data_IF_004194369117
#
_entry.id   IF_004194369117
#
_cell.length_a   1.000
_cell.length_b   1.000
_cell.length_c   1.000
_cell.angle_alpha   90.00
_cell.angle_beta   90.00
_cell.angle_gamma   90.00
#
_symmetry.space_group_name_H-M   'P 1'
#
loop_
_entity.id
_entity.type
_entity.pdbx_description
1 polymer ?
#
# COMPACT_ATOMS: atom_id res chain seq x y z
N UNK A 1 -6.18 -7.39 6.74
CA UNK A 1 -4.77 -7.21 7.02
C UNK A 1 -3.36 -8.24 6.58
N UNK A 2 -3.92 -9.64 7.01
CA UNK A 2 -3.11 -11.19 6.05
C UNK A 2 -2.52 -10.45 4.92
N UNK A 3 -3.47 -9.74 3.81
CA UNK A 3 -2.91 -9.53 2.38
C UNK A 3 -2.63 -7.90 2.50
N UNK A 4 -2.58 -7.19 3.14
CA UNK A 4 -1.90 -5.82 3.61
C UNK A 4 -0.57 -5.83 4.09
N UNK A 5 -0.03 -6.90 4.95
CA UNK A 5 1.32 -7.48 5.38
C UNK A 5 1.42 -7.52 4.19
N UNK A 6 1.15 -8.69 3.17
CA UNK A 6 2.08 -9.50 2.13
C UNK A 6 2.52 -8.26 1.63
N UNK A 7 1.62 -7.21 0.60
CA UNK A 7 1.80 -5.62 -0.07
C UNK A 7 2.99 -4.97 0.67
N UNK A 8 2.53 -4.55 1.96
CA UNK A 8 3.41 -3.40 2.40
C UNK A 8 4.40 -3.82 2.74
N UNK A 9 5.08 -4.72 3.25
CA UNK A 9 6.20 -5.54 2.94
C UNK A 9 7.35 -4.87 1.58
N UNK A 10 6.96 -4.94 0.63
CA UNK A 10 7.67 -4.58 -0.57
C UNK A 10 7.75 -2.74 -0.72
N UNK A 11 6.48 -2.87 -0.24
CA UNK A 11 6.37 -0.80 -0.80
C UNK A 11 7.75 0.02 -0.69
N UNK A 12 8.61 -0.32 0.63
CA UNK A 12 10.02 -0.07 0.53
C UNK A 12 10.79 -0.17 -0.50
N UNK A 13 10.93 -1.50 -0.37
CA UNK A 13 11.73 -1.98 -1.42
C UNK A 13 11.69 -1.61 -3.03
N UNK A 14 10.05 -1.84 -3.73
CA UNK A 14 9.46 -1.10 -4.89
C UNK A 14 10.29 0.39 -5.11
N UNK A 15 9.73 1.15 -4.10
CA UNK A 15 10.10 2.54 -4.13
C UNK A 15 11.80 2.57 -4.59
N UNK A 16 12.43 2.19 -3.47
CA UNK A 16 14.01 2.10 -3.87
C UNK A 16 14.04 1.22 -5.58
N UNK A 17 13.67 0.35 -5.85
CA UNK A 17 13.84 0.08 -7.40
C UNK A 17 13.76 1.31 -8.34
N UNK A 18 12.38 2.33 -8.11
CA UNK A 18 12.36 3.51 -8.70
C UNK A 18 14.24 4.16 -8.94
N UNK A 19 15.17 3.96 -8.57
CA UNK A 19 16.25 4.38 -8.50
C UNK A 19 17.30 4.13 -9.56
N UNK A 20 16.82 2.84 -9.66
CA UNK A 20 17.60 2.29 -11.00
C UNK A 20 17.15 2.98 -12.85
N UNK A 21 15.91 3.34 -12.56
CA UNK A 21 15.46 4.26 -13.91
C UNK A 21 15.59 5.74 -13.54
N UNK A 22 15.96 6.21 -12.62
CA UNK A 22 15.83 7.63 -12.23
C UNK A 22 17.46 8.14 -12.53
N UNK A 23 16.90 9.19 -13.49
CA UNK A 23 19.25 9.77 -13.66
C UNK A 23 19.85 10.64 -12.26
N UNK A 24 20.97 10.60 -11.97
CA UNK A 24 21.31 11.52 -11.31
C UNK A 24 20.99 12.89 -11.40
N UNK A 25 20.96 13.65 -12.79
CA UNK A 25 20.02 15.04 -12.78
C UNK A 25 18.50 15.00 -12.23
N UNK A 26 18.03 14.32 -12.13
CA UNK A 26 16.85 14.08 -11.37
C UNK A 26 16.78 13.89 -9.62
N UNK A 27 18.04 14.92 -9.51
CA UNK A 27 18.17 14.72 -8.21
C UNK A 27 16.79 14.72 -6.53
N UNK A 28 15.47 15.84 -7.33
CA UNK A 28 14.64 16.27 -6.22
C UNK A 28 13.86 14.65 -6.98
N UNK A 29 13.88 14.12 -7.85
CA UNK A 29 12.93 12.72 -7.55
C UNK A 29 13.93 11.40 -7.34
N UNK A 30 15.22 11.44 -6.93
CA UNK A 30 16.12 10.61 -6.12
C UNK A 30 15.85 10.71 -5.25
N UNK A 31 16.01 11.90 -4.24
CA UNK A 31 15.70 12.44 -2.77
C UNK A 31 14.55 12.14 -2.34
N UNK A 32 13.39 12.20 -2.71
CA UNK A 32 12.30 11.33 -2.97
C UNK A 32 12.10 9.59 -2.67
N UNK A 33 12.32 9.76 -3.67
CA UNK A 33 12.74 7.95 -3.67
C UNK A 33 13.40 7.51 -2.71
N UNK A 34 14.83 7.85 -2.32
CA UNK A 34 15.31 7.20 -1.11
C UNK A 34 14.78 7.49 0.19
N UNK A 35 13.98 8.56 0.09
CA UNK A 35 13.37 9.16 1.59
C UNK A 35 12.42 8.26 1.95
N UNK A 36 11.12 8.43 0.77
CA UNK A 36 9.54 7.52 0.67
C UNK A 36 10.30 6.17 1.32
N UNK A 37 11.39 5.63 0.59
CA UNK A 37 11.87 4.38 0.44
C UNK A 37 11.88 3.96 2.35
N UNK A 38 13.21 4.59 2.62
CA UNK A 38 13.38 4.88 4.44
C UNK A 38 11.94 4.90 5.14
N UNK A 39 10.86 5.97 4.84
CA UNK A 39 9.71 6.33 5.54
C UNK A 39 9.10 4.76 5.54
N UNK A 40 8.58 4.14 3.71
CA UNK A 40 8.12 2.99 4.12
C UNK A 40 8.54 2.15 4.54
N UNK A 41 9.69 1.44 4.97
CA UNK A 41 10.20 0.61 5.59
C UNK A 41 9.80 0.29 6.79
N UNK A 42 9.30 -0.61 7.22
CA UNK A 42 8.57 -1.56 8.24
C UNK A 42 7.54 -1.26 8.39
N UNK A 43 6.60 -0.44 7.53
CA UNK A 43 4.97 0.05 7.50
C UNK A 43 4.31 -1.51 7.93
N UNK A 44 4.68 -2.73 7.19
CA UNK A 44 4.14 -3.61 7.70
C UNK A 44 4.12 -4.14 8.96
N UNK A 45 4.81 -3.62 9.86
CA UNK A 45 4.44 -3.98 11.66
C UNK A 45 3.33 -3.45 12.31
N UNK A 46 2.70 -2.31 11.33
CA UNK A 46 1.58 -1.90 11.81
C UNK A 46 0.50 -2.91 11.73
N UNK A 47 0.77 -3.29 10.72
CA UNK A 47 -0.58 -4.74 10.44
C UNK A 47 -0.33 -5.78 11.09
N UNK A 48 1.35 -6.12 11.86
CA UNK A 48 1.69 -7.55 12.25
C UNK A 48 0.99 -6.88 13.43
N UNK A 49 1.13 -5.71 14.23
CA UNK A 49 1.19 -5.14 15.61
C UNK A 49 -0.71 -5.21 15.61
N UNK A 50 -1.81 -4.84 14.77
CA UNK A 50 -3.26 -5.20 14.79
C UNK A 50 -3.84 -6.15 14.85
N UNK A 51 -2.89 -7.51 14.04
CA UNK A 51 -3.52 -8.94 13.75
C UNK A 51 -3.14 -9.14 15.09
N UNK A 52 -1.83 -9.12 15.86
CA UNK A 52 -1.77 -9.28 17.52
C UNK A 52 -2.63 -9.21 18.45
N UNK A 53 -2.56 -7.49 18.06
CA UNK A 53 -3.55 -7.17 19.00
C UNK A 53 -5.01 -7.36 19.39
N UNK A 54 -5.45 -8.30 18.60
CA UNK A 54 -6.58 -9.09 18.55
C UNK A 54 -6.46 -10.19 18.73
N UNK A 55 -5.17 -11.46 18.82
CA UNK A 55 -5.32 -12.43 19.56
C UNK A 55 -4.94 -13.75 17.82
N UNK A 56 -4.81 -12.82 16.86
CA UNK A 56 -4.97 -13.63 15.68
C UNK A 56 -3.89 -14.10 15.40
N UNK A 57 -2.34 -13.94 16.21
CA UNK A 57 -1.50 -14.53 15.49
C UNK A 57 -0.47 -13.96 16.96
N UNK A 58 0.27 -14.65 17.10
CA UNK A 58 1.58 -14.47 18.32
C UNK A 58 2.43 -14.17 18.27
N UNK A 59 3.22 -14.75 16.95
CA UNK A 59 4.26 -14.56 16.11
C UNK A 59 4.31 -13.71 14.71
N UNK A 60 5.52 -13.09 14.30
CA UNK A 60 5.37 -12.79 12.68
C UNK A 60 5.12 -13.76 11.45
N UNK A 61 6.08 -15.04 12.10
CA UNK A 61 6.02 -16.09 11.24
C UNK A 61 4.97 -16.86 11.03
N UNK A 62 3.79 -16.57 12.33
CA UNK A 62 2.76 -17.17 11.75
C UNK A 62 1.58 -16.10 10.56
N UNK A 63 1.89 -15.58 10.05
CA UNK A 63 1.30 -14.86 8.71
C UNK A 63 2.04 -15.72 7.68
N UNK A 64 3.19 -15.92 7.87
CA UNK A 64 3.37 -16.96 6.32
C UNK A 64 2.77 -18.45 6.21
N UNK A 65 1.73 -18.29 7.24
CA UNK A 65 1.17 -19.83 7.18
C UNK A 65 -0.63 -19.55 6.43
N UNK A 66 -0.47 -18.11 6.21
CA UNK A 66 -1.77 -17.66 4.86
C UNK A 66 -0.93 -17.26 3.81
N UNK A 67 -1.58 -18.11 2.56
CA UNK A 67 -1.30 -17.81 1.81
C UNK A 67 -1.50 -16.31 1.39
N UNK A 68 -0.18 -15.91 0.37
CA UNK A 68 -0.92 -14.82 -0.37
C UNK A 68 -1.86 -14.91 -1.70
N UNK A 69 -3.03 -14.37 -1.81
CA UNK A 69 -3.75 -14.11 -2.69
C UNK A 69 -3.64 -13.84 -4.26
N UNK A 70 -4.01 -14.40 -5.31
CA UNK A 70 -2.99 -14.16 -6.72
C UNK A 70 -3.32 -12.67 -7.12
N UNK A 71 -4.66 -11.58 -6.79
CA UNK A 71 -4.45 -10.98 -6.66
C UNK A 71 -3.61 -9.90 -5.59
N UNK A 72 -3.02 -9.75 -4.59
CA UNK A 72 -1.69 -9.71 -3.74
C UNK A 72 -0.23 -9.71 -4.52
N UNK A 73 -0.31 -10.97 -5.12
CA UNK A 73 1.19 -11.50 -5.71
C UNK A 73 1.25 -10.37 -7.13
N UNK A 74 -0.32 -10.34 -7.75
CA UNK A 74 -0.36 -9.71 -8.98
C UNK A 74 -0.04 -8.27 -8.45
N UNK A 75 -0.48 -7.44 -7.33
CA UNK A 75 -0.13 -5.97 -7.56
C UNK A 75 1.27 -6.08 -6.89
N UNK A 76 2.12 -6.72 -6.21
CA UNK A 76 3.47 -6.80 -5.80
C UNK A 76 3.87 -6.56 -7.24
N UNK A 77 4.31 -7.89 -8.08
CA UNK A 77 4.87 -7.88 -9.20
C UNK A 77 4.51 -6.55 -10.12
N UNK A 78 3.25 -6.31 -10.42
CA UNK A 78 3.20 -4.84 -10.62
C UNK A 78 3.70 -3.63 -10.83
N UNK A 79 3.90 -3.30 -9.19
CA UNK A 79 4.32 -2.32 -9.02
C UNK A 79 5.60 -2.19 -8.72
N UNK A 80 6.65 -3.46 -8.74
CA UNK A 80 7.78 -3.60 -8.63
C UNK A 80 8.22 -3.80 -10.08
N UNK A 81 7.46 -4.56 -11.10
CA UNK A 81 8.02 -4.10 -12.54
C UNK A 81 8.21 -2.65 -13.49
N UNK A 82 6.82 -2.00 -12.98
CA UNK A 82 6.84 -0.53 -13.11
C UNK A 82 8.17 0.46 -12.60
N UNK A 83 8.28 -0.58 -11.19
CA UNK A 83 9.30 0.97 -11.02
C UNK A 83 10.92 0.05 -11.58
N UNK A 84 11.31 -1.14 -11.88
CA UNK A 84 12.18 -1.26 -12.90
C UNK A 84 12.11 -1.26 -14.12
N UNK A 85 10.89 -1.06 -14.47
CA UNK A 85 10.92 -0.79 -16.17
C UNK A 85 10.56 0.61 -16.68
N UNK A 86 9.87 1.20 -15.90
CA UNK A 86 9.21 2.80 -16.38
C UNK A 86 9.73 3.21 -15.43
N UNK A 87 10.06 3.41 -14.10
CA UNK A 87 10.65 4.31 -13.23
C UNK A 87 9.86 4.83 -12.10
N UNK A 88 10.27 5.69 -11.52
CA UNK A 88 9.71 6.69 -10.79
C UNK A 88 8.52 7.57 -10.77
N UNK A 89 8.78 8.36 -12.23
CA UNK A 89 7.81 8.77 -12.65
C UNK A 89 5.92 8.09 -12.65
N UNK A 90 5.61 6.57 -13.12
CA UNK A 90 5.33 6.13 -13.20
C UNK A 90 5.11 5.17 -11.99
N UNK A 91 5.58 5.14 -11.46
CA UNK A 91 5.08 4.44 -10.06
C UNK A 91 4.57 5.51 -9.24
N UNK A 92 4.82 7.17 -9.05
CA UNK A 92 4.31 8.23 -8.27
C UNK A 92 2.18 7.54 -8.21
N UNK A 93 1.60 6.98 -9.75
CA UNK A 93 0.08 6.84 -9.53
C UNK A 93 -0.17 6.01 -8.42
N UNK A 94 0.54 5.08 -8.10
CA UNK A 94 0.49 4.17 -7.04
C UNK A 94 0.44 5.32 -5.62
N UNK A 95 1.01 6.20 -5.63
CA UNK A 95 1.32 6.73 -4.21
C UNK A 95 0.35 8.02 -4.04
N UNK A 96 0.05 8.38 -5.46
CA UNK A 96 -1.08 9.36 -5.45
C UNK A 96 -2.64 9.26 -4.97
N UNK A 97 -2.75 7.54 -5.22
CA UNK A 97 -4.04 7.38 -4.48
C UNK A 97 -3.83 7.17 -2.90
N UNK A 98 -2.84 6.16 -2.72
CA UNK A 98 -2.41 5.19 -1.71
C UNK A 98 -2.23 6.11 -0.65
N UNK A 99 -1.65 7.42 -0.62
CA UNK A 99 -1.01 8.45 0.62
C UNK A 99 -3.09 8.99 0.86
N UNK A 100 -3.65 9.11 -0.06
CA UNK A 100 -5.16 9.85 -0.27
C UNK A 100 -6.36 9.21 0.33
N UNK A 101 -6.63 7.59 0.28
CA UNK A 101 -7.21 7.02 -0.09
C UNK A 101 -8.13 6.74 1.70
N UNK A 102 -7.14 7.31 2.33
CA UNK A 102 -8.21 6.97 3.92
C UNK A 102 -8.70 7.51 4.53
N UNK A 103 -9.05 8.85 4.02
CA UNK A 103 -10.35 9.79 4.11
C UNK A 103 -11.41 9.49 3.23
N UNK A 104 -11.28 8.41 1.90
CA UNK A 104 -12.44 7.86 1.37
C UNK A 104 -13.27 6.78 2.19
N UNK A 105 -11.83 5.81 2.86
CA UNK A 105 -12.24 4.65 3.99
C UNK A 105 -12.51 5.04 5.14
N UNK A 106 -12.26 6.16 5.60
CA UNK A 106 -12.43 6.28 7.24
C UNK A 106 -13.92 5.91 7.28
N UNK A 107 -15.07 6.25 6.92
CA UNK A 107 -16.74 5.93 7.16
C UNK A 107 -16.69 4.32 7.25
N UNK A 108 -16.30 3.80 6.67
CA UNK A 108 -16.10 1.93 6.30
C UNK A 108 -15.71 1.71 7.10
N UNK A 109 -14.17 2.31 7.64
CA UNK A 109 -13.23 1.54 9.34
C UNK A 109 -13.79 1.97 10.38
N UNK A 110 -14.49 3.26 10.16
CA UNK A 110 -15.29 3.51 11.78
C UNK A 110 -16.58 2.36 12.31
N UNK A 111 -17.19 2.08 10.96
CA UNK A 111 -18.21 0.97 10.98
C UNK A 111 -17.55 -0.59 10.95
N UNK A 112 -16.35 -0.79 10.73
CA UNK A 112 -15.51 -1.84 10.81
C UNK A 112 -15.47 -2.00 12.29
N UNK A 113 -14.89 -1.11 12.87
CA UNK A 113 -14.52 -0.56 14.41
C UNK A 113 -15.29 -1.16 15.02
N UNK A 114 -16.41 -0.11 14.88
CA UNK A 114 -17.84 -0.46 16.04
C UNK A 114 -18.43 -1.88 15.72
N UNK A 115 -18.36 -2.15 14.94
CA UNK A 115 -19.15 -3.44 14.68
C UNK A 115 -18.65 -4.96 15.22
N UNK A 116 -16.99 -4.40 15.40
CA UNK A 116 -16.21 -5.83 15.56
C UNK A 116 -15.44 -4.69 17.07
N UNK A 117 -16.28 -4.18 17.56
CA UNK A 117 -15.75 -3.66 19.24
C UNK A 117 -14.24 -3.29 19.41
N UNK A 118 -13.99 -2.88 18.50
CA UNK A 118 -12.14 -2.68 18.44
C UNK A 118 -12.02 -1.17 18.96
N UNK A 119 -10.60 -1.16 19.27
CA UNK A 119 -10.29 0.09 19.58
C UNK A 119 -9.31 0.62 19.11
N UNK A 120 -9.32 2.02 18.68
CA UNK A 120 -8.27 2.84 18.00
C UNK A 120 -6.94 2.07 17.81
N UNK A 121 -6.61 1.61 19.29
CA UNK A 121 -4.98 0.76 19.56
C UNK A 121 -4.90 -0.67 18.77
N UNK A 122 -6.23 -0.98 18.38
CA UNK A 122 -5.94 -2.33 17.26
C UNK A 122 -6.56 -1.87 15.82
N UNK A 123 -6.13 -0.70 15.54
CA UNK A 123 -6.48 0.12 14.22
C UNK A 123 -5.21 0.79 13.63
N UNK A 124 -3.77 0.31 14.13
CA UNK A 124 -2.78 1.12 13.95
C UNK A 124 -1.95 1.63 12.79
N UNK A 125 -2.70 0.35 12.21
CA UNK A 125 -2.48 0.91 10.27
C UNK A 125 -3.00 1.78 9.47
N UNK A 126 -4.44 1.92 10.13
CA UNK A 126 -5.39 3.03 9.64
C UNK A 126 -4.98 4.22 10.03
N UNK A 127 -5.09 4.07 11.51
CA UNK A 127 -4.94 5.45 12.18
C UNK A 127 -3.69 6.21 12.50
N UNK A 128 -2.51 5.45 12.48
CA UNK A 128 -1.40 5.98 12.36
C UNK A 128 -1.22 7.01 10.87
N UNK A 129 -1.40 5.51 9.92
CA UNK A 129 -1.27 6.56 8.87
C UNK A 129 -1.67 7.61 7.95
N UNK A 130 -3.52 7.59 8.87
CA UNK A 130 -4.24 8.81 8.39
C UNK A 130 -3.51 10.38 8.98
N UNK A 131 -2.84 10.31 9.59
CA UNK A 131 -2.37 11.31 10.41
C UNK A 131 -0.73 12.02 9.34
N UNK A 132 0.55 10.56 9.13
CA UNK A 132 1.55 11.18 8.31
C UNK A 132 1.11 11.01 6.95
N UNK A 133 0.10 10.65 6.41
CA UNK A 133 0.00 10.41 5.05
C UNK A 133 -0.47 11.68 4.50
N UNK A 134 -1.87 12.72 5.69
CA UNK A 134 -2.01 14.09 5.15
C UNK A 134 -0.62 15.09 4.38
N UNK A 135 0.51 14.76 5.42
CA UNK A 135 2.08 15.33 4.65
C UNK A 135 2.71 14.49 3.47
N UNK A 136 2.48 13.66 3.23
CA UNK A 136 2.58 12.15 2.22
C UNK A 136 1.98 12.88 0.26
N UNK A 137 0.66 12.84 0.77
CA UNK A 137 0.13 13.08 0.10
C UNK A 137 -0.08 14.47 -0.45
N UNK A 138 0.03 15.26 0.07
CA UNK A 138 0.63 16.86 -0.19
C UNK A 138 2.43 16.24 -0.66
N UNK A 139 3.25 15.73 -0.46
CA UNK A 139 4.24 15.76 -0.89
C UNK A 139 4.20 15.09 -2.37
N UNK A 140 3.91 14.06 -2.32
CA UNK A 140 2.98 13.31 -3.61
C UNK A 140 2.32 14.35 -4.63
N UNK A 141 1.86 14.93 -4.75
CA UNK A 141 1.30 15.93 -5.50
C UNK A 141 2.41 16.49 -6.02
N UNK A 142 3.02 16.98 -4.95
CA UNK A 142 4.04 18.24 -5.27
C UNK A 142 5.05 17.79 -6.09
N UNK A 143 5.37 16.50 -5.76
CA UNK A 143 6.64 15.80 -6.54
C UNK A 143 5.99 15.30 -8.40
N UNK A 144 4.93 15.30 -8.58
CA UNK A 144 4.01 14.62 -9.47
C UNK A 144 4.03 16.17 -10.39
N UNK A 145 3.34 17.01 -9.70
CA UNK A 145 3.30 18.82 -10.38
C UNK A 145 4.69 19.11 -11.13
N UNK A 146 5.74 18.91 -10.53
CA UNK A 146 7.40 18.80 -10.82
C UNK A 146 7.83 18.13 -11.48
N UNK A 147 7.39 16.76 -12.04
CA UNK A 147 8.49 15.43 -12.97
C UNK A 147 7.63 15.04 -13.83
N UNK A 148 6.22 15.44 -13.69
CA UNK A 148 5.05 15.00 -14.68
C UNK A 148 4.89 15.88 -15.89
N UNK A 149 6.04 16.32 -16.73
CA UNK A 149 5.50 17.40 -17.37
C UNK A 149 4.90 17.23 -18.59
N UNK A 150 5.38 15.79 -19.40
CA UNK A 150 5.02 16.00 -20.58
C UNK A 150 3.47 14.82 -20.25
N UNK A 151 2.46 14.65 -21.65
CA UNK A 151 1.56 14.57 -21.97
C UNK A 151 1.48 12.66 -21.37
N UNK A 152 2.71 12.31 -21.86
CA UNK A 152 3.11 10.73 -21.70
C UNK A 152 3.68 10.49 -20.36
N UNK A 153 4.44 11.17 -19.26
CA UNK A 153 4.43 11.27 -17.77
C UNK A 153 3.00 11.65 -17.00
N UNK A 154 1.56 11.83 -17.88
CA UNK A 154 0.64 12.26 -16.83
C UNK A 154 -0.11 10.62 -16.91
N UNK A 155 -0.73 10.49 -18.42
CA UNK A 155 -1.03 9.90 -18.72
C UNK A 155 -0.56 8.02 -18.10
N UNK A 156 1.03 8.11 -17.98
CA UNK A 156 1.72 6.98 -17.11
C UNK A 156 1.57 7.16 -15.85
N UNK A 157 1.19 8.50 -15.04
CA UNK A 157 0.84 8.48 -13.85
C UNK A 157 -0.86 8.10 -13.71
N UNK A 158 -1.64 8.32 -14.23
CA UNK A 158 -2.96 8.22 -14.43
C UNK A 158 -3.34 6.22 -14.96
N UNK A 159 -2.73 5.93 -15.76
CA UNK A 159 -2.96 4.74 -15.69
C UNK A 159 -2.36 3.59 -14.43
N UNK A 160 -0.84 3.81 -13.74
CA UNK A 160 -0.46 3.34 -12.65
C UNK A 160 -1.37 3.46 -11.32
N UNK A 161 -2.20 4.48 -11.21
CA UNK A 161 -2.89 5.07 -10.22
C UNK A 161 -4.23 3.97 -10.37
N UNK A 162 -4.92 3.70 -11.26
CA UNK A 162 -6.34 3.28 -12.05
C UNK A 162 -5.90 1.68 -11.34
N UNK A 163 -4.88 1.38 -12.67
CA UNK A 163 -4.14 0.00 -12.48
C UNK A 163 -4.10 -0.42 -10.90
N UNK A 164 -3.36 0.32 -10.49
CA UNK A 164 -3.03 -0.18 -8.54
C UNK A 164 -3.96 -0.36 -7.76
N UNK A 165 -5.30 0.62 -7.93
CA UNK A 165 -6.25 1.14 -7.12
C UNK A 165 -7.31 -0.38 -7.65
N UNK A 166 -6.82 -0.65 -8.65
CA UNK A 166 -8.25 -2.12 -8.84
C UNK A 166 -7.52 -3.16 -8.69
N UNK A 167 -6.28 -3.47 -8.71
CA UNK A 167 -5.62 -4.83 -8.10
C UNK A 167 -5.81 -4.65 -6.34
N UNK A 168 -5.78 -3.65 -5.79
CA UNK A 168 -6.50 -3.12 -4.73
C UNK A 168 -7.95 -4.06 -4.42
N UNK A 169 -8.87 -3.20 -5.13
CA UNK A 169 -10.00 -3.93 -5.37
C UNK A 169 -9.87 -5.64 -5.49
N UNK A 170 -9.42 -5.78 -6.32
CA UNK A 170 -9.67 -7.14 -6.51
C UNK A 170 -8.79 -7.98 -5.32
N UNK A 171 -7.87 -7.70 -4.53
CA UNK A 171 -7.40 -8.29 -3.01
C UNK A 171 -8.31 -8.34 -1.99
N UNK A 172 -9.24 -7.41 -2.08
CA UNK A 172 -10.04 -7.43 -1.05
C UNK A 172 -11.00 -8.04 -1.61
N UNK A 173 -12.24 -8.21 -2.65
CA UNK A 173 -12.69 -9.10 -3.23
C UNK A 173 -11.96 -10.29 -2.90
N UNK A 174 -11.10 -11.20 -3.04
CA UNK A 174 -10.06 -12.19 -2.92
C UNK A 174 -9.98 -12.63 -1.85
N UNK A 175 -9.92 -11.61 -0.63
CA UNK A 175 -10.15 -11.96 0.73
C UNK A 175 -11.39 -12.18 1.54
N UNK A 176 -12.30 -11.53 0.60
CA UNK A 176 -13.80 -12.01 1.18
C UNK A 176 -14.36 -13.01 0.57
N UNK A 177 -13.84 -13.14 -0.75
CA UNK A 177 -14.18 -15.17 -1.69
C UNK A 177 -13.77 -15.93 -0.86
N UNK A 178 -11.99 -15.92 -0.31
CA UNK A 178 -11.45 -16.73 0.60
C UNK A 178 -12.45 -16.83 2.39
N UNK A 179 -12.50 -15.89 2.23
CA UNK A 179 -13.30 -16.04 3.89
C UNK A 179 -14.54 -16.79 3.90
N UNK A 180 -15.73 -16.39 2.94
CA UNK A 180 -16.78 -17.07 2.69
C UNK A 180 -16.32 -18.66 2.54
N UNK A 181 -15.43 -18.87 2.22
CA UNK A 181 -15.12 -20.33 1.16
C UNK A 181 -14.34 -21.07 2.48
N UNK A 182 -14.17 -20.21 3.73
CA UNK A 182 -13.57 -21.20 4.91
C UNK A 182 -14.65 -21.59 5.26
N UNK A 183 -15.08 -22.96 6.07
CA UNK A 183 -15.95 -23.70 6.59
C UNK A 183 -15.54 -23.10 7.75
N UNK A 184 -17.26 -22.92 8.17
CA UNK A 184 -18.14 -22.32 9.78
C UNK A 184 -17.81 -23.60 10.62
N UNK A 185 -16.31 -23.91 10.91
CA UNK A 185 -16.69 -25.03 11.90
C UNK A 185 -17.71 -24.66 13.43
N UNK A 186 -18.86 -24.85 13.07
CA UNK A 186 -19.54 -25.02 14.14
C UNK A 186 -20.95 -24.54 14.02
N UNK A 187 -21.93 -25.28 13.69
CA UNK A 187 -23.49 -25.17 13.99
C UNK A 187 -23.39 -26.44 15.02
#
# INVERSE_FOLDING_TARGET
MVQVFHYTRFNSVNQAYCSVRTTPEQRALLRFVYRHADEELGHEQMAVHDLRSVGLIERDDDLTTFPRLPATDALIGYIAGVALTEGAISRLGYSYWAEDVYRHLAPLLGAAVTSLGLTARQMTFFTAHSDIDAGHSAEVRRIIAKVATTPADQDAVYRIADTTLWLTIQLMEQAFAAWRATPTDGG
#
